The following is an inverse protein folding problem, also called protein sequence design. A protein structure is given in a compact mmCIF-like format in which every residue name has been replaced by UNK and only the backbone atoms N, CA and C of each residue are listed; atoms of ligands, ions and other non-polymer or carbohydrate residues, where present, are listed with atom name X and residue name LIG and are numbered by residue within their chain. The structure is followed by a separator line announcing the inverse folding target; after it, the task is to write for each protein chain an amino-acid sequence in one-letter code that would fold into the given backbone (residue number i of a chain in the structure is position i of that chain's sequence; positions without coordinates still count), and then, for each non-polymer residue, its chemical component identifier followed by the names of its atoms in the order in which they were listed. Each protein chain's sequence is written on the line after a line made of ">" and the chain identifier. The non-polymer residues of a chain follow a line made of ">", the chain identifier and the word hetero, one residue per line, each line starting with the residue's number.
data_IF_844168304307
#
_entry.id   IF_844168304307
#
_cell.length_a   1.000
_cell.length_b   1.000
_cell.length_c   1.000
_cell.angle_alpha   90.00
_cell.angle_beta   90.00
_cell.angle_gamma   90.00
#
_symmetry.space_group_name_H-M   'P 1'
#
loop_
_entity.id
_entity.type
_entity.pdbx_description
1 polymer ?
#
# COMPACT_ATOMS: atom_id res chain seq x y z
N UNK A 1 20.64 -23.65 8.62
CA UNK A 1 20.44 -22.50 8.13
C UNK A 1 19.72 -21.94 8.83
N UNK A 2 19.72 -20.30 9.17
CA UNK A 2 19.24 -19.16 10.07
C UNK A 2 18.03 -19.16 9.26
N UNK A 3 17.35 -18.05 9.73
CA UNK A 3 16.30 -17.65 9.50
C UNK A 3 15.95 -16.92 8.42
N UNK A 4 16.86 -15.67 8.63
CA UNK A 4 17.37 -15.00 7.10
C UNK A 4 18.01 -16.21 6.15
N UNK A 5 18.52 -16.92 5.96
CA UNK A 5 19.14 -17.85 4.65
C UNK A 5 17.68 -18.08 4.37
N UNK A 6 17.03 -18.98 5.23
CA UNK A 6 15.48 -19.34 5.03
C UNK A 6 14.59 -18.84 4.15
N UNK A 7 14.38 -17.72 4.56
CA UNK A 7 13.60 -16.21 3.88
C UNK A 7 14.14 -16.19 2.66
N UNK A 8 15.60 -15.78 2.27
CA UNK A 8 16.01 -16.08 1.17
C UNK A 8 15.75 -17.24 0.08
N UNK A 9 16.31 -18.44 0.69
CA UNK A 9 15.62 -19.57 -0.03
C UNK A 9 14.30 -19.56 -0.49
N UNK A 10 13.23 -19.30 0.30
CA UNK A 10 11.82 -19.06 0.33
C UNK A 10 11.63 -17.78 -1.25
N UNK A 11 11.89 -17.07 -0.72
CA UNK A 11 11.90 -16.10 -2.07
C UNK A 11 12.62 -16.12 -3.30
N UNK A 12 13.74 -16.98 -3.11
CA UNK A 12 14.00 -17.86 -4.59
C UNK A 12 13.31 -18.42 -5.20
N UNK A 13 12.25 -19.16 -4.71
CA UNK A 13 11.45 -20.15 -5.37
C UNK A 13 11.92 -21.55 -4.60
N UNK A 14 13.26 -21.89 -3.32
CA UNK A 14 13.94 -22.73 -3.42
C UNK A 14 12.73 -23.64 -1.91
N UNK A 15 12.91 -24.98 -1.98
CA UNK A 15 11.92 -24.72 -0.68
C UNK A 15 12.90 -25.08 0.59
N UNK A 16 11.72 -24.68 1.65
CA UNK A 16 12.31 -24.73 3.38
C UNK A 16 11.68 -25.81 3.55
N UNK A 17 12.40 -26.34 4.37
CA UNK A 17 12.28 -27.35 5.85
C UNK A 17 11.27 -27.25 6.89
N UNK A 18 11.39 -26.00 7.26
CA UNK A 18 10.69 -25.75 8.55
C UNK A 18 9.58 -24.10 8.19
N UNK A 19 8.71 -23.98 9.02
CA UNK A 19 8.22 -22.89 9.53
C UNK A 19 9.22 -21.62 9.43
N UNK A 20 9.35 -20.30 8.82
CA UNK A 20 10.12 -19.33 9.04
C UNK A 20 9.56 -17.95 10.06
N UNK A 21 10.98 -17.57 10.27
CA UNK A 21 10.36 -16.51 11.35
C UNK A 21 11.00 -15.13 10.59
N UNK A 22 10.31 -14.39 10.75
CA UNK A 22 10.97 -13.01 9.66
C UNK A 22 9.69 -11.95 9.77
N UNK A 23 9.74 -11.20 11.21
CA UNK A 23 8.60 -10.57 11.70
C UNK A 23 8.75 -8.92 11.19
N UNK A 24 7.75 -8.31 10.83
CA UNK A 24 7.74 -7.20 11.39
C UNK A 24 7.63 -6.48 12.15
N UNK A 25 8.31 -5.84 12.31
CA UNK A 25 8.71 -5.04 13.59
C UNK A 25 8.21 -3.78 14.50
N UNK A 26 7.82 -3.08 13.03
CA UNK A 26 8.15 -1.62 12.60
C UNK A 26 7.32 -1.03 13.53
N UNK A 27 6.26 -1.30 14.02
CA UNK A 27 4.87 -0.97 14.86
C UNK A 27 5.55 -1.10 16.50
N UNK A 28 5.77 -2.03 16.57
CA UNK A 28 6.50 -2.34 17.83
C UNK A 28 7.57 -1.42 18.29
N UNK A 29 8.86 -1.27 17.26
CA UNK A 29 9.86 -0.23 17.16
C UNK A 29 9.13 0.75 17.29
N UNK A 30 7.97 1.55 16.34
CA UNK A 30 7.96 2.97 16.85
C UNK A 30 6.91 3.40 17.95
N UNK A 31 6.38 2.09 18.51
CA UNK A 31 5.50 2.56 20.13
C UNK A 31 6.60 2.45 21.47
N UNK A 32 7.74 1.77 20.78
CA UNK A 32 9.46 1.85 22.09
C UNK A 32 9.64 2.89 21.83
N UNK A 33 9.93 3.68 20.58
CA UNK A 33 10.73 4.64 20.43
C UNK A 33 9.73 6.11 20.75
N UNK A 34 8.58 6.37 20.12
CA UNK A 34 7.47 7.39 20.07
C UNK A 34 6.46 7.37 20.89
N UNK A 35 5.97 8.23 21.75
CA UNK A 35 5.09 8.30 22.64
C UNK A 35 3.66 8.17 22.20
N UNK A 36 2.61 7.24 22.39
CA UNK A 36 1.44 6.49 22.10
C UNK A 36 0.87 7.43 21.58
N UNK A 37 0.20 7.09 20.33
CA UNK A 37 -0.50 7.54 19.01
C UNK A 37 0.81 8.58 18.42
N UNK A 38 2.10 8.49 18.30
CA UNK A 38 2.76 9.23 17.42
C UNK A 38 3.58 8.31 16.71
N UNK A 39 3.44 7.32 16.25
CA UNK A 39 4.24 6.80 14.86
C UNK A 39 4.90 7.51 13.81
N UNK A 40 6.17 7.27 13.74
CA UNK A 40 6.76 8.29 12.77
C UNK A 40 6.82 7.46 11.07
N UNK A 41 6.82 6.15 10.84
CA UNK A 41 7.01 5.20 10.27
C UNK A 41 5.80 4.76 10.05
N UNK A 42 5.05 3.76 8.90
CA UNK A 42 4.03 3.13 8.43
C UNK A 42 4.83 1.89 8.86
N UNK A 43 3.78 1.02 9.37
CA UNK A 43 4.07 -0.68 8.92
C UNK A 43 4.68 -1.33 8.13
N UNK A 44 5.86 -1.81 8.29
CA UNK A 44 7.14 -2.28 7.35
C UNK A 44 7.92 -1.34 6.28
N UNK A 45 7.28 0.01 6.54
CA UNK A 45 8.18 0.66 5.87
C UNK A 45 10.31 0.88 6.37
N UNK A 46 10.83 0.95 5.63
CA UNK A 46 12.19 1.22 6.20
C UNK A 46 12.63 2.61 6.96
N UNK A 47 13.03 2.15 8.00
CA UNK A 47 13.66 3.13 9.17
C UNK A 47 14.92 3.03 9.01
N UNK A 48 15.88 4.01 7.96
CA UNK A 48 17.36 4.70 7.96
C UNK A 48 18.14 4.52 9.28
N UNK A 49 19.47 3.65 9.25
CA UNK A 49 20.12 4.04 10.54
C UNK A 49 20.70 5.14 10.80
N UNK A 50 20.67 6.14 10.10
CA UNK A 50 21.00 7.55 10.41
C UNK A 50 19.17 8.36 11.06
N UNK A 51 18.76 7.71 10.65
CA UNK A 51 17.28 8.59 11.52
C UNK A 51 17.28 8.93 12.95
N UNK A 52 16.72 9.99 13.55
CA UNK A 52 16.83 10.55 14.91
C UNK A 52 16.14 9.54 15.85
N UNK A 53 14.95 8.82 15.08
CA UNK A 53 14.13 7.75 16.42
C UNK A 53 14.84 6.97 16.74
N UNK A 54 16.09 6.33 16.73
CA UNK A 54 16.89 5.76 16.99
C UNK A 54 17.49 5.73 18.84
N UNK A 55 17.63 7.38 18.52
CA UNK A 55 17.71 8.36 19.96
C UNK A 55 16.73 7.99 20.76
N UNK A 56 15.10 8.39 20.10
CA UNK A 56 14.12 8.28 21.37
C UNK A 56 13.97 7.31 21.69
N UNK A 57 13.78 7.34 23.18
CA UNK A 57 13.51 6.20 23.69
C UNK A 57 12.41 6.38 24.91
N UNK A 58 11.19 6.38 24.79
CA UNK A 58 9.83 5.69 25.66
C UNK A 58 9.73 4.67 26.82
N UNK A 59 9.74 3.53 26.26
CA UNK A 59 10.42 2.16 27.37
C UNK A 59 10.90 1.25 26.03
N UNK A 60 11.99 1.32 25.49
CA UNK A 60 12.65 0.26 24.87
C UNK A 60 13.54 -0.45 26.03
N UNK A 61 13.67 -2.20 26.30
CA UNK A 61 14.50 -2.67 26.93
C UNK A 61 15.60 -2.23 27.10
N UNK A 62 16.49 -2.10 28.04
CA UNK A 62 17.74 -1.62 28.14
C UNK A 62 18.92 -2.32 27.49
N UNK A 63 18.67 -3.49 26.95
CA UNK A 63 19.24 -4.18 25.96
C UNK A 63 19.35 -3.81 24.87
N UNK A 64 18.22 -3.09 24.49
CA UNK A 64 17.77 -2.70 22.84
C UNK A 64 18.14 -1.38 23.00
N UNK A 65 18.61 -0.75 23.49
CA UNK A 65 17.74 0.89 24.00
C UNK A 65 18.90 1.20 22.76
N UNK A 66 20.09 1.09 22.11
CA UNK A 66 21.31 1.56 21.58
C UNK A 66 20.92 0.76 19.86
N UNK A 67 19.95 -0.04 19.38
CA UNK A 67 19.60 -1.10 18.23
C UNK A 67 18.86 0.16 17.67
N UNK A 68 19.18 0.24 16.38
CA UNK A 68 18.46 0.84 15.29
C UNK A 68 17.24 -0.27 14.91
N UNK A 69 16.41 -0.46 13.88
CA UNK A 69 15.47 -1.01 13.19
C UNK A 69 16.24 -2.30 13.15
N UNK A 70 17.24 -1.70 11.97
CA UNK A 70 18.35 -2.75 11.67
C UNK A 70 19.17 -3.73 12.34
N UNK A 71 19.40 -3.32 13.19
CA UNK A 71 20.59 -4.14 14.54
C UNK A 71 19.33 -4.91 14.69
N UNK A 72 18.29 -5.16 15.03
CA UNK A 72 17.45 -6.26 15.30
C UNK A 72 17.45 -7.48 14.82
N UNK A 73 17.13 -7.59 12.99
CA UNK A 73 17.00 -8.07 12.17
C UNK A 73 18.40 -9.21 11.71
N UNK A 74 19.59 -8.16 12.17
CA UNK A 74 21.00 -8.59 12.13
C UNK A 74 21.27 -9.49 13.42
N UNK A 75 21.50 -8.85 14.42
CA UNK A 75 21.77 -9.78 15.59
C UNK A 75 20.68 -10.90 16.17
N UNK A 76 19.83 -11.19 15.53
CA UNK A 76 19.06 -12.04 15.82
C UNK A 76 18.59 -13.37 14.23
N UNK A 77 19.23 -13.01 13.08
CA UNK A 77 19.18 -13.50 11.85
C UNK A 77 17.97 -13.57 11.13
N UNK A 78 17.19 -12.54 10.95
CA UNK A 78 15.55 -12.43 10.63
C UNK A 78 15.65 -12.02 9.57
N UNK A 79 14.79 -12.60 8.39
CA UNK A 79 14.39 -12.13 7.23
C UNK A 79 13.65 -10.48 7.80
N UNK A 80 14.34 -9.78 6.35
CA UNK A 80 13.98 -8.49 6.46
C UNK A 80 12.82 -8.41 5.39
N UNK A 81 11.31 -8.07 5.03
CA UNK A 81 10.57 -7.57 3.98
C UNK A 81 10.80 -5.76 4.44
N UNK A 82 10.55 -5.35 3.56
CA UNK A 82 10.74 -4.13 3.43
C UNK A 82 9.59 -3.57 2.41
N UNK A 83 8.49 -2.84 2.65
CA UNK A 83 7.63 -2.40 1.64
C UNK A 83 7.71 -0.85 1.38
N UNK A 84 8.09 -0.44 -0.04
CA UNK A 84 8.56 0.54 -0.59
C UNK A 84 7.27 1.48 -0.99
N UNK A 85 6.49 1.85 -0.09
CA UNK A 85 5.16 2.45 -0.24
C UNK A 85 5.00 3.71 -1.57
N UNK A 86 5.82 4.37 -1.42
CA UNK A 86 6.37 5.64 -2.14
C UNK A 86 7.35 5.21 -3.45
N UNK A 87 7.30 3.92 -3.65
CA UNK A 87 7.91 3.11 -5.42
C UNK A 87 7.43 4.80 -6.81
N UNK A 88 6.36 5.40 -6.35
CA UNK A 88 6.01 5.93 -7.58
C UNK A 88 5.49 7.28 -7.25
N UNK A 89 5.36 8.60 -7.56
CA UNK A 89 4.58 9.63 -7.46
C UNK A 89 3.31 9.81 -8.16
N UNK A 90 2.40 10.36 -8.26
CA UNK A 90 1.32 10.58 -9.12
C UNK A 90 1.61 12.21 -9.77
N UNK A 91 1.22 12.46 -10.68
CA UNK A 91 1.53 13.65 -11.69
C UNK A 91 -0.26 13.74 -12.09
N UNK A 92 -0.85 14.91 -12.10
CA UNK A 92 -1.99 15.04 -13.00
C UNK A 92 -1.73 16.43 -13.76
N UNK A 93 -2.84 15.97 -15.06
CA UNK A 93 -3.16 17.34 -15.70
C UNK A 93 -4.26 17.60 -15.61
N UNK A 94 -4.80 19.03 -15.64
CA UNK A 94 -5.87 19.53 -15.48
C UNK A 94 -6.94 18.99 -14.40
N UNK A 95 -6.29 18.16 -13.07
CA UNK A 95 -6.53 18.34 -11.64
C UNK A 95 -5.86 19.03 -10.82
N UNK A 96 -6.37 19.54 -10.30
CA UNK A 96 -5.62 19.93 -8.70
C UNK A 96 -5.73 19.21 -7.82
N UNK A 97 -4.99 19.03 -6.73
CA UNK A 97 -5.13 18.15 -5.54
C UNK A 97 -4.84 18.70 -5.14
N UNK A 98 -5.43 19.24 -3.26
CA UNK A 98 -5.32 19.84 -2.30
C UNK A 98 -4.72 19.15 -1.08
N UNK A 99 -3.94 19.39 -0.25
CA UNK A 99 -4.29 18.63 1.17
C UNK A 99 -4.07 19.65 2.09
N UNK A 100 -5.46 19.46 2.73
CA UNK A 100 -5.60 21.12 3.82
C UNK A 100 -5.60 19.23 5.24
N UNK A 101 -4.53 20.19 5.84
CA UNK A 101 -4.51 19.26 7.42
C UNK A 101 -4.00 20.25 8.38
N UNK A 102 -4.76 19.55 9.81
CA UNK A 102 -4.38 20.19 11.05
C UNK A 102 -3.75 18.92 12.01
N UNK A 103 -3.74 19.01 13.38
CA UNK A 103 -3.52 18.30 13.89
C UNK A 103 -4.11 16.99 14.25
N UNK A 104 -5.15 16.95 13.65
CA UNK A 104 -6.63 16.13 14.19
C UNK A 104 -7.19 15.40 12.78
N UNK A 105 -7.55 16.42 11.74
CA UNK A 105 -8.19 16.16 10.64
C UNK A 105 -7.45 16.20 9.51
N UNK A 106 -7.23 15.30 7.76
CA UNK A 106 -6.68 15.47 6.66
C UNK A 106 -7.53 15.69 6.11
N UNK A 107 -7.93 16.36 5.23
CA UNK A 107 -8.85 16.28 4.02
C UNK A 107 -7.76 16.68 2.23
N UNK A 108 -8.52 15.46 1.65
CA UNK A 108 -7.35 15.36 0.41
C UNK A 108 -8.84 15.87 -0.64
N UNK A 109 -8.66 16.68 -1.32
CA UNK A 109 -9.45 17.59 -2.20
C UNK A 109 -8.99 17.45 -3.54
N UNK A 110 -9.99 16.89 -4.81
CA UNK A 110 -9.45 16.80 -6.09
C UNK A 110 -10.33 17.51 -6.74
N UNK A 111 -10.07 18.85 -7.58
CA UNK A 111 -10.42 20.28 -8.26
C UNK A 111 -10.39 19.72 -9.49
N UNK A 112 -11.47 19.72 -10.37
CA UNK A 112 -11.48 19.48 -11.88
C UNK A 112 -12.35 19.83 -12.71
N UNK A 113 -12.41 20.10 -14.30
CA UNK A 113 -13.35 20.52 -14.98
C UNK A 113 -14.52 19.54 -14.94
N UNK A 114 -14.97 18.17 -14.53
CA UNK A 114 -15.62 17.39 -14.43
C UNK A 114 -16.61 17.87 -13.10
N UNK A 115 -15.54 18.13 -11.74
CA UNK A 115 -16.12 18.04 -10.61
C UNK A 115 -15.19 18.27 -9.60
N UNK A 116 -15.58 18.24 -8.09
CA UNK A 116 -14.72 18.12 -6.78
C UNK A 116 -15.21 16.98 -6.05
N UNK A 117 -14.02 16.21 -5.59
CA UNK A 117 -14.38 15.20 -4.85
C UNK A 117 -13.17 15.46 -3.28
N UNK A 118 -13.95 15.26 -2.56
CA UNK A 118 -12.73 15.44 -1.34
C UNK A 118 -13.05 13.82 -0.37
N UNK A 119 -11.93 13.68 0.06
CA UNK A 119 -11.59 12.24 1.26
C UNK A 119 -11.03 13.22 2.73
N UNK A 120 -12.07 12.44 3.71
CA UNK A 120 -11.53 13.13 4.83
C UNK A 120 -11.27 12.00 5.86
N UNK A 121 -10.04 12.17 6.38
CA UNK A 121 -9.45 11.26 7.38
C UNK A 121 -9.30 12.40 8.77
N UNK A 122 -9.46 11.09 10.05
CA UNK A 122 -9.20 11.76 11.33
C UNK A 122 -8.03 11.37 11.92
N UNK A 123 -7.45 11.64 12.46
CA UNK A 123 -6.32 11.36 13.66
C UNK A 123 -6.69 10.27 14.53
N UNK A 124 -6.57 8.71 14.45
CA UNK A 124 -6.84 7.86 15.73
C UNK A 124 -5.48 8.08 16.55
N UNK A 125 -6.03 7.26 17.41
CA UNK A 125 -5.47 7.39 18.73
C UNK A 125 -4.54 6.45 18.62
N UNK A 126 -4.14 5.87 18.06
CA UNK A 126 -2.91 4.80 17.18
C UNK A 126 -2.13 5.52 16.66
N UNK A 127 -2.28 6.95 15.78
CA UNK A 127 -1.42 7.67 15.07
C UNK A 127 -1.59 7.86 13.55
N UNK A 128 -2.73 6.59 13.47
CA UNK A 128 -3.22 6.28 11.79
C UNK A 128 -4.06 7.24 11.35
N UNK A 129 -4.11 7.41 10.43
CA UNK A 129 -5.19 8.90 9.30
C UNK A 129 -6.13 7.62 9.18
N UNK A 130 -7.73 7.44 9.95
CA UNK A 130 -8.51 6.36 9.16
C UNK A 130 -9.49 7.26 8.50
N UNK A 131 -9.89 7.03 7.68
CA UNK A 131 -10.99 7.68 6.31
C UNK A 131 -12.08 7.59 6.85
N UNK A 132 -12.65 8.87 6.66
CA UNK A 132 -14.14 9.36 7.90
C UNK A 132 -15.29 9.14 6.06
N UNK A 133 -15.50 8.75 5.93
CA UNK A 133 -16.14 8.50 4.44
C UNK A 133 -15.88 8.24 3.05
N UNK A 134 -16.41 8.53 1.70
CA UNK A 134 -15.52 7.77 0.75
C UNK A 134 -15.82 9.13 -0.22
N UNK A 135 -14.85 8.81 -1.03
CA UNK A 135 -14.65 9.93 -2.34
C UNK A 135 -16.08 10.46 -3.04
N UNK A 136 -16.62 9.36 -3.35
CA UNK A 136 -18.14 9.31 -4.19
C UNK A 136 -19.37 9.21 -3.16
N UNK A 137 -20.24 9.79 -3.21
CA UNK A 137 -21.37 10.05 -2.63
C UNK A 137 -22.58 9.79 -3.50
N UNK A 138 -22.73 10.09 -4.73
CA UNK A 138 -23.59 9.71 -6.01
C UNK A 138 -22.94 8.72 -6.77
N UNK A 139 -23.77 7.90 -7.40
CA UNK A 139 -23.23 7.32 -8.35
C UNK A 139 -22.77 8.10 -9.65
N UNK A 140 -23.28 9.10 -9.66
CA UNK A 140 -22.93 10.66 -10.85
C UNK A 140 -21.39 10.68 -10.99
N UNK A 141 -20.69 11.02 -9.73
CA UNK A 141 -19.25 10.76 -9.36
C UNK A 141 -18.33 10.47 -9.77
N UNK A 142 -18.99 9.25 -10.30
CA UNK A 142 -17.75 8.20 -11.16
C UNK A 142 -17.21 8.96 -11.99
N UNK A 143 -18.14 9.86 -12.92
CA UNK A 143 -17.46 10.50 -13.93
C UNK A 143 -16.35 11.42 -13.42
N UNK A 144 -16.60 11.90 -12.17
CA UNK A 144 -15.31 13.19 -12.12
C UNK A 144 -14.07 11.72 -11.68
N UNK A 145 -14.20 10.78 -10.87
CA UNK A 145 -13.10 9.59 -10.56
C UNK A 145 -12.40 9.26 -11.89
N UNK A 146 -13.52 8.90 -13.12
CA UNK A 146 -13.04 9.18 -14.77
C UNK A 146 -12.38 9.70 -14.85
N UNK A 147 -12.35 10.94 -14.98
CA UNK A 147 -11.70 12.31 -14.88
C UNK A 147 -10.45 12.48 -14.35
N UNK A 148 -10.40 12.17 -13.31
CA UNK A 148 -9.28 12.28 -12.41
C UNK A 148 -7.64 10.97 -13.13
N UNK A 149 -8.72 10.03 -12.99
CA UNK A 149 -7.89 8.71 -13.51
C UNK A 149 -6.96 9.14 -14.90
N UNK A 150 -8.14 9.18 -15.82
CA UNK A 150 -7.99 8.91 -17.00
C UNK A 150 -6.24 10.93 -17.34
N UNK A 151 -6.56 11.28 -16.50
CA UNK A 151 -5.25 12.81 -16.44
C UNK A 151 -4.50 11.88 -15.40
N UNK A 152 -4.36 11.31 -14.88
CA UNK A 152 -3.07 10.83 -13.82
C UNK A 152 -2.19 10.18 -14.54
N UNK A 153 -0.91 10.16 -14.03
CA UNK A 153 0.27 9.70 -14.88
C UNK A 153 1.45 9.70 -13.64
N UNK A 154 1.43 7.82 -13.39
CA UNK A 154 2.70 7.50 -12.56
C UNK A 154 3.67 7.77 -13.24
N UNK A 155 4.48 8.31 -12.14
CA UNK A 155 6.10 8.18 -12.17
C UNK A 155 7.07 7.43 -11.09
N UNK A 156 7.75 6.86 -11.94
CA UNK A 156 8.67 5.88 -11.44
C UNK A 156 9.64 6.73 -10.37
N UNK A 157 9.85 6.08 -8.94
CA UNK A 157 11.12 6.74 -8.56
C UNK A 157 12.39 5.48 -7.75
N UNK A 158 13.04 5.31 -8.65
CA UNK A 158 14.19 3.63 -8.57
C UNK A 158 15.07 4.61 -7.96
N UNK A 159 15.42 5.72 -7.66
CA UNK A 159 16.23 6.52 -6.76
C UNK A 159 15.89 5.84 -5.54
N UNK A 160 14.59 5.91 -5.17
CA UNK A 160 14.40 5.28 -3.64
C UNK A 160 14.76 4.09 -2.90
N UNK A 161 14.17 3.15 -4.01
CA UNK A 161 14.74 1.75 -4.22
C UNK A 161 16.11 1.44 -4.03
N UNK A 162 16.81 2.23 -4.88
CA UNK A 162 18.36 2.13 -4.61
C UNK A 162 19.16 2.83 -3.53
N UNK A 163 18.89 3.86 -2.96
CA UNK A 163 18.91 4.21 -1.66
C UNK A 163 18.79 3.16 -0.49
N UNK A 164 17.24 2.57 -0.27
CA UNK A 164 17.11 1.59 0.59
C UNK A 164 17.94 0.04 0.35
N UNK A 165 17.95 -0.35 -1.14
CA UNK A 165 18.92 -1.62 -1.41
C UNK A 165 20.36 -1.25 -0.86
N UNK A 166 21.00 -0.05 -0.82
CA UNK A 166 22.62 0.15 -0.65
C UNK A 166 22.57 -0.15 0.71
N UNK A 167 21.56 0.63 1.48
CA UNK A 167 21.07 0.19 2.74
C UNK A 167 21.05 -0.55 3.87
N UNK A 168 20.04 -1.42 3.38
CA UNK A 168 20.07 -3.04 3.73
C UNK A 168 21.28 -3.74 3.60
N UNK A 169 22.22 -3.56 2.84
CA UNK A 169 22.90 -3.89 1.97
C UNK A 169 22.92 -5.35 2.16
N UNK A 170 22.07 -6.22 1.64
CA UNK A 170 21.71 -7.64 1.73
C UNK A 170 21.12 -8.78 2.42
N UNK A 171 20.76 -7.71 3.76
CA UNK A 171 19.88 -8.18 4.82
C UNK A 171 18.67 -8.26 4.87
N UNK A 172 17.99 -8.04 3.75
CA UNK A 172 16.61 -7.94 3.56
C UNK A 172 15.90 -7.95 1.82
N UNK A 173 14.86 -8.19 1.87
CA UNK A 173 14.00 -7.45 0.01
C UNK A 173 13.17 -6.21 0.43
N UNK A 174 13.27 -5.48 -1.25
CA UNK A 174 12.03 -5.08 -1.19
C UNK A 174 11.20 -5.16 -1.45
N UNK A 175 10.02 -5.25 -0.77
CA UNK A 175 8.80 -4.75 -2.58
C UNK A 175 7.82 -3.64 -2.70
N UNK A 176 7.44 -4.07 -3.54
CA UNK A 176 6.72 -2.20 -3.94
C UNK A 176 5.01 -3.02 -3.82
N UNK A 177 4.32 -2.08 -3.11
CA UNK A 177 2.75 -2.58 -3.12
C UNK A 177 2.48 -1.12 -3.88
N UNK A 178 1.54 -3.07 -4.61
CA UNK A 178 0.33 -2.00 -5.41
C UNK A 178 -0.95 -2.26 -4.78
N UNK A 179 -1.64 -1.24 -4.94
CA UNK A 179 -3.33 -1.09 -4.91
C UNK A 179 -3.92 -1.99 -4.81
N UNK A 180 -5.33 -1.09 -4.87
CA UNK A 180 -6.65 -2.06 -4.90
C UNK A 180 -7.16 -2.48 -6.48
N UNK A 181 -7.67 -3.72 -6.48
CA UNK A 181 -8.49 -4.23 -7.66
C UNK A 181 -9.42 -2.85 -8.13
N UNK A 182 -9.73 -3.32 -9.05
CA UNK A 182 -11.00 -2.16 -9.52
C UNK A 182 -12.44 -2.33 -8.41
N UNK A 183 -12.78 -3.25 -7.96
CA UNK A 183 -13.78 -3.82 -7.02
C UNK A 183 -13.14 -3.47 -5.41
N UNK A 184 -11.98 -3.41 -5.37
CA UNK A 184 -11.68 -3.30 -4.22
C UNK A 184 -11.38 -1.30 -4.03
N UNK A 185 -11.18 -0.61 -4.97
CA UNK A 185 -11.32 0.60 -5.11
C UNK A 185 -12.71 0.97 -5.05
N UNK A 186 -13.34 0.52 -5.75
CA UNK A 186 -15.17 0.88 -5.21
C UNK A 186 -15.48 1.02 -3.63
N UNK A 187 -15.12 -0.46 -3.21
CA UNK A 187 -15.48 -0.79 -1.55
C UNK A 187 -14.53 0.07 -1.03
N UNK A 188 -13.66 0.22 -0.70
CA UNK A 188 -12.71 0.81 0.18
C UNK A 188 -12.58 2.59 -0.29
N UNK A 189 -12.40 2.93 -1.37
CA UNK A 189 -12.20 4.14 -1.70
C UNK A 189 -13.45 5.29 -2.11
N UNK A 190 -14.00 5.05 -3.55
CA UNK A 190 -14.63 5.80 -3.82
C UNK A 190 -16.33 5.51 -3.11
N UNK A 191 -16.89 4.40 -3.17
CA UNK A 191 -18.07 4.19 -2.58
C UNK A 191 -18.67 4.27 -1.41
N UNK A 192 -17.81 2.93 -0.81
CA UNK A 192 -18.15 2.09 0.17
C UNK A 192 -18.77 1.01 -0.22
N UNK A 193 -18.67 -0.33 1.00
CA UNK A 193 -19.16 -1.13 0.82
C UNK A 193 -20.89 -1.59 0.53
N UNK A 194 -21.64 -0.42 1.10
CA UNK A 194 -23.01 -0.81 1.16
C UNK A 194 -23.45 0.18 -0.62
N UNK A 195 -22.76 1.30 -0.69
CA UNK A 195 -23.37 1.83 -1.91
C UNK A 195 -22.83 1.39 -3.44
N UNK A 196 -21.61 0.16 -3.11
CA UNK A 196 -21.03 -0.58 -3.80
C UNK A 196 -22.38 -1.55 -3.79
N UNK A 197 -22.80 -2.20 -3.24
CA UNK A 197 -23.44 -3.62 -3.25
C UNK A 197 -25.02 -2.87 -3.89
N UNK A 198 -25.69 -1.58 -3.00
CA UNK A 198 -26.73 -1.57 -4.06
C UNK A 198 -26.69 -1.23 -4.91
N UNK A 199 -25.81 -0.17 -5.51
CA UNK A 199 -25.43 -0.04 -7.42
C UNK A 199 -25.43 -1.53 -8.38
N UNK A 200 -24.71 -2.19 -7.90
CA UNK A 200 -24.14 -3.68 -8.43
C UNK A 200 -26.11 -4.12 -8.77
N UNK A 201 -27.11 -4.03 -7.76
CA UNK A 201 -28.17 -4.52 -8.19
C UNK A 201 -29.05 -3.30 -8.87
N UNK A 202 -29.17 -2.52 -8.08
CA UNK A 202 -29.82 -1.52 -8.91
C UNK A 202 -29.25 -1.30 -10.30
N UNK A 203 -27.89 -0.66 -10.47
CA UNK A 203 -27.38 -0.14 -11.99
C UNK A 203 -25.92 -0.65 -11.99
N UNK A 204 -26.19 -2.05 -12.33
CA UNK A 204 -25.35 -3.19 -12.54
C UNK A 204 -24.10 -2.80 -13.83
N UNK A 205 -24.96 -2.60 -14.61
CA UNK A 205 -24.13 -1.77 -16.31
C UNK A 205 -23.16 -0.67 -16.10
N UNK A 206 -23.69 0.04 -15.19
CA UNK A 206 -22.84 1.23 -15.10
C UNK A 206 -21.41 0.90 -13.86
N UNK A 207 -21.88 -0.01 -12.97
CA UNK A 207 -20.34 -0.32 -11.96
C UNK A 207 -19.62 -1.02 -12.84
N UNK A 208 -20.16 -2.39 -13.56
CA UNK A 208 -19.39 -2.57 -14.65
C UNK A 208 -18.59 -2.19 -15.32
N UNK A 209 -18.95 -1.06 -16.03
CA UNK A 209 -18.44 -0.40 -17.27
C UNK A 209 -17.35 0.51 -16.41
N UNK A 210 -17.44 1.03 -15.47
CA UNK A 210 -16.65 1.86 -14.66
C UNK A 210 -15.44 0.71 -14.39
N UNK A 211 -15.50 -0.47 -13.62
CA UNK A 211 -14.44 -1.28 -13.20
C UNK A 211 -13.93 -1.53 -14.35
N UNK A 212 -14.12 -2.17 -15.58
CA UNK A 212 -13.57 -1.98 -16.74
C UNK A 212 -12.73 -1.31 -17.22
N UNK A 213 -13.34 0.37 -17.14
CA UNK A 213 -12.38 1.74 -17.39
C UNK A 213 -11.13 1.59 -16.29
N UNK A 214 -11.59 1.43 -14.73
CA UNK A 214 -10.68 1.60 -14.30
C UNK A 214 -9.83 0.00 -14.17
N UNK A 215 -9.69 -0.46 -14.45
CA UNK A 215 -9.20 -1.81 -15.02
C UNK A 215 -8.28 -1.40 -15.74
N UNK A 216 -8.23 -1.04 -16.76
CA UNK A 216 -7.50 -0.29 -17.78
C UNK A 216 -6.00 0.06 -16.88
N UNK A 217 -5.83 1.46 -16.47
CA UNK A 217 -5.17 2.34 -15.80
C UNK A 217 -4.70 1.14 -14.49
N UNK A 218 -5.20 0.42 -13.88
CA UNK A 218 -4.67 -0.44 -12.97
C UNK A 218 -3.94 -1.30 -13.50
N UNK A 219 -4.19 -2.41 -14.72
CA UNK A 219 -3.04 -2.72 -15.68
C UNK A 219 -1.79 -1.92 -16.03
N UNK A 220 -1.95 -0.59 -16.30
CA UNK A 220 -1.08 0.31 -16.56
C UNK A 220 0.01 0.42 -15.43
N UNK A 221 -0.60 0.57 -14.04
CA UNK A 221 0.24 0.59 -13.12
C UNK A 221 1.16 -1.25 -12.80
N UNK A 222 0.05 -2.12 -13.24
CA UNK A 222 0.73 -2.98 -13.37
C UNK A 222 2.00 -3.30 -14.20
N UNK A 223 2.01 -3.00 -15.18
CA UNK A 223 3.00 -2.70 -16.54
C UNK A 223 4.20 -2.10 -16.08
N UNK A 224 3.86 -1.04 -15.39
CA UNK A 224 4.70 -0.05 -14.52
C UNK A 224 5.66 -0.44 -13.07
N UNK A 225 5.41 -1.69 -12.86
CA UNK A 225 5.64 -2.28 -11.24
C UNK A 225 6.48 -3.54 -12.10
N UNK A 226 5.71 -4.14 -13.61
CA UNK A 226 6.78 -5.65 -14.15
C UNK A 226 8.28 -5.07 -14.55
N UNK A 227 8.13 -3.67 -14.92
CA UNK A 227 9.30 -2.89 -15.51
C UNK A 227 9.96 -2.31 -14.38
N UNK A 228 9.78 -2.62 -13.12
CA UNK A 228 10.55 -1.67 -11.93
C UNK A 228 11.33 -2.56 -11.09
N UNK A 229 12.95 -2.27 -10.55
CA UNK A 229 14.01 -2.68 -10.55
C UNK A 229 13.50 -3.98 -9.19
N UNK A 230 12.40 -3.88 -8.88
CA UNK A 230 11.94 -4.81 -7.52
C UNK A 230 11.21 -6.11 -7.38
N UNK A 231 11.92 -7.21 -7.06
CA UNK A 231 11.69 -8.68 -7.53
C UNK A 231 10.48 -8.88 -7.14
N UNK A 232 9.65 -8.44 -5.87
CA UNK A 232 8.65 -8.82 -5.04
C UNK A 232 7.68 -7.49 -5.10
N UNK A 233 6.11 -7.92 -6.12
CA UNK A 233 5.24 -6.62 -5.77
C UNK A 233 3.84 -7.61 -4.85
N UNK A 234 3.55 -7.00 -4.04
CA UNK A 234 2.55 -7.34 -3.07
C UNK A 234 1.16 -6.58 -3.82
N UNK A 235 -0.15 -7.07 -3.98
CA UNK A 235 -1.54 -6.84 -4.43
C UNK A 235 -1.65 -6.60 -3.43
N UNK A 236 -2.36 -5.00 -2.68
CA UNK A 236 -3.08 -4.91 -1.17
C UNK A 236 -4.64 -4.40 -1.72
N UNK A 237 -5.03 -5.60 -2.15
CA UNK A 237 -6.30 -5.45 -2.04
C UNK A 237 -7.46 -5.73 -0.68
N UNK A 238 -6.90 -5.85 0.11
CA UNK A 238 -7.62 -6.05 2.00
C UNK A 238 -8.85 -7.01 1.37
N UNK A 239 -8.52 -8.64 0.58
CA UNK A 239 -9.59 -9.44 0.96
C UNK A 239 -10.15 -9.83 2.02
N UNK A 240 -11.10 -9.28 2.15
CA UNK A 240 -11.89 -9.56 3.42
C UNK A 240 -13.33 -10.31 3.23
N UNK A 241 -13.73 -11.20 3.73
CA UNK A 241 -15.07 -12.36 3.90
C UNK A 241 -16.03 -11.23 4.18
N UNK A 242 -16.29 -10.48 5.02
CA UNK A 242 -16.94 -9.24 5.48
C UNK A 242 -17.32 -8.19 4.09
N UNK A 243 -16.43 -7.98 3.36
CA UNK A 243 -16.47 -7.25 2.22
C UNK A 243 -16.76 -7.60 1.17
N UNK A 244 -16.22 -8.76 0.53
CA UNK A 244 -16.29 -9.61 -0.47
C UNK A 244 -16.54 -10.89 -0.59
N UNK A 245 -17.78 -11.15 -0.44
CA UNK A 245 -18.68 -12.63 -0.80
C UNK A 245 -17.94 -13.32 -1.32
N UNK A 246 -17.56 -14.56 -1.16
CA UNK A 246 -17.33 -15.65 -1.96
C UNK A 246 -17.33 -15.12 -3.68
N UNK A 247 -18.47 -15.20 -3.71
CA UNK A 247 -19.31 -14.60 -5.53
C UNK A 247 -18.65 -13.34 -6.33
N UNK A 248 -18.51 -12.40 -5.01
CA UNK A 248 -17.98 -11.29 -5.54
C UNK A 248 -16.30 -11.21 -6.05
N UNK A 249 -15.95 -12.16 -4.72
CA UNK A 249 -14.50 -12.38 -5.47
C UNK A 249 -13.93 -13.37 -6.54
N UNK A 250 -14.99 -14.10 -6.76
CA UNK A 250 -14.36 -14.92 -7.86
C UNK A 250 -14.63 -13.99 -9.23
N UNK A 251 -15.95 -13.17 -9.02
CA UNK A 251 -16.16 -13.14 -10.17
C UNK A 251 -15.68 -11.41 -10.65
N UNK A 252 -15.61 -10.51 -9.59
CA UNK A 252 -14.70 -9.34 -9.79
C UNK A 252 -13.28 -9.31 -9.15
N UNK A 253 -12.66 -10.01 -8.73
CA UNK A 253 -11.37 -9.86 -7.82
C UNK A 253 -10.33 -10.71 -8.65
N UNK A 254 -11.05 -11.71 -8.65
CA UNK A 254 -9.82 -12.86 -9.18
C UNK A 254 -9.53 -13.25 -10.42
N UNK A 255 -10.32 -12.58 -11.83
CA UNK A 255 -10.02 -12.08 -13.17
C UNK A 255 -8.67 -11.25 -12.87
N UNK A 256 -8.95 -9.85 -12.15
CA UNK A 256 -8.07 -8.99 -12.38
C UNK A 256 -6.49 -9.48 -12.06
N UNK A 257 -6.95 -10.13 -10.94
CA UNK A 257 -5.22 -10.80 -10.15
C UNK A 257 -4.79 -11.76 -11.14
N UNK A 258 -5.19 -12.59 -11.73
CA UNK A 258 -4.93 -13.44 -12.97
C UNK A 258 -3.94 -12.84 -13.96
N UNK A 259 -4.46 -11.51 -14.80
CA UNK A 259 -4.22 -10.57 -15.31
C UNK A 259 -2.87 -9.76 -14.79
N UNK A 260 -2.79 -9.47 -13.80
CA UNK A 260 -1.99 -9.04 -13.17
C UNK A 260 -0.64 -9.90 -12.60
N UNK A 261 -0.78 -10.74 -12.01
CA UNK A 261 0.01 -11.98 -11.84
C UNK A 261 0.55 -12.37 -13.41
N UNK A 262 -0.05 -12.46 -14.45
CA UNK A 262 0.32 -12.72 -15.43
C UNK A 262 1.62 -12.11 -15.92
N UNK A 263 0.91 -10.46 -15.90
CA UNK A 263 1.95 -9.22 -16.01
C UNK A 263 3.16 -9.59 -15.79
N UNK A 264 3.02 -9.51 -14.51
CA UNK A 264 4.23 -9.42 -13.51
C UNK A 264 5.35 -10.70 -13.89
N UNK A 265 4.44 -12.16 -14.04
CA UNK A 265 5.64 -13.34 -14.15
C UNK A 265 6.07 -13.49 -15.41
N UNK A 266 5.35 -12.36 -16.09
CA UNK A 266 6.05 -12.89 -17.69
C UNK A 266 7.02 -11.87 -17.43
N UNK A 267 7.31 -11.39 -16.83
CA UNK A 267 9.54 -10.61 -16.71
C UNK A 267 9.73 -10.55 -16.06
N UNK A 268 9.76 -12.08 -15.00
CA UNK A 268 10.81 -12.70 -14.19
C UNK A 268 9.80 -12.55 -12.55
#
# INVERSE_FOLDING_TARGET
>A
MNWREGFFNLISGRKVDQLLFFPDITDWYNARRTPPGQPHFGPGEFIPDSDPIHKENVDMPKEYQDFTLLDFYKNFDWGLPVHLYNWYDTEYEGVEKKILQNEKKRIIQYICPAGELERVYLLANDGSWAPCGYLVNELKELDIIKYIVSHSRMVQRPDRFKSILDEINGQGVIDIPIWRSPFGKLVHEYMGFEKTIYALYDHKDVILRFMEFQEEYDLEVIEMASNYPANIVIISDHADENLASPKFYKEYCIPFYQKATKILHDKG
#
